data_IF_218670834709
#
_entry.id   IF_218670834709
#
_cell.length_a   1.000
_cell.length_b   1.000
_cell.length_c   1.000
_cell.angle_alpha   90.00
_cell.angle_beta   90.00
_cell.angle_gamma   90.00
#
_symmetry.space_group_name_H-M   'P 1'
#
loop_
_entity.id
_entity.type
_entity.pdbx_description
1 polymer ?
#
# COMPACT_ATOMS: atom_id res chain seq x y z
N UNK A 1 -5.27 19.80 38.23
CA UNK A 1 -6.14 18.70 37.32
C UNK A 1 -5.49 19.58 35.81
N UNK A 2 -5.59 17.87 34.96
CA UNK A 2 -5.13 17.60 33.84
C UNK A 2 -6.30 18.35 32.68
N UNK A 3 -5.02 19.08 31.87
CA UNK A 3 -6.13 20.62 31.08
C UNK A 3 -7.40 19.37 29.72
N UNK A 4 -8.64 19.55 29.80
CA UNK A 4 -9.22 19.54 28.77
C UNK A 4 -8.79 19.53 27.10
N UNK A 5 -8.71 18.04 26.75
CA UNK A 5 -7.88 18.14 25.01
C UNK A 5 -9.27 17.91 24.32
N UNK A 6 -9.01 18.81 23.43
CA UNK A 6 -10.70 19.21 22.45
C UNK A 6 -10.14 18.63 21.17
N UNK A 7 -8.56 18.82 20.96
CA UNK A 7 -8.48 18.43 19.53
C UNK A 7 -7.07 17.17 19.74
N UNK A 8 -6.97 16.12 18.61
CA UNK A 8 -6.08 15.66 18.93
C UNK A 8 -4.72 15.51 17.85
N UNK A 9 -3.69 15.40 17.41
CA UNK A 9 -2.74 15.63 16.45
C UNK A 9 -3.27 14.40 15.65
N UNK A 10 -2.75 14.23 14.16
CA UNK A 10 -3.46 13.07 13.58
C UNK A 10 -2.00 13.04 12.34
N UNK A 11 -1.07 12.00 12.02
CA UNK A 11 -0.47 12.13 11.04
C UNK A 11 -0.76 12.76 9.75
N UNK A 12 -0.75 13.59 8.98
CA UNK A 12 -1.37 13.72 7.82
C UNK A 12 -1.79 12.74 6.85
N UNK A 13 -0.36 11.97 6.57
CA UNK A 13 -0.51 10.82 5.55
C UNK A 13 -1.86 9.21 6.29
N UNK A 14 -1.69 9.17 7.45
CA UNK A 14 -2.39 8.52 8.47
C UNK A 14 -4.01 8.46 8.08
N UNK A 15 -4.35 10.03 8.42
CA UNK A 15 -5.50 10.65 7.91
C UNK A 15 -5.89 10.24 6.24
N UNK A 16 -5.04 10.45 5.07
CA UNK A 16 -5.94 10.24 4.05
C UNK A 16 -5.86 8.89 3.86
N UNK A 17 -4.97 8.03 4.13
CA UNK A 17 -5.30 6.59 4.10
C UNK A 17 -6.14 5.80 4.78
N UNK A 18 -6.46 6.25 6.59
CA UNK A 18 -7.32 5.57 7.07
C UNK A 18 -8.79 5.85 6.26
N UNK A 19 -9.03 7.09 6.20
CA UNK A 19 -9.93 7.80 5.42
C UNK A 19 -10.28 7.06 3.38
N UNK A 20 -9.30 6.34 3.14
CA UNK A 20 -9.23 5.91 1.73
C UNK A 20 -10.05 4.24 2.32
N UNK A 21 -9.51 3.99 2.78
CA UNK A 21 -10.12 2.52 3.50
C UNK A 21 -11.04 2.09 4.51
N UNK A 22 -11.63 3.53 4.74
CA UNK A 22 -12.84 3.65 5.03
C UNK A 22 -13.55 4.17 3.86
N UNK A 23 -13.64 4.64 2.69
CA UNK A 23 -14.02 4.73 1.74
C UNK A 23 -14.48 3.60 0.61
N UNK A 24 -13.71 2.50 1.36
CA UNK A 24 -13.35 1.18 0.82
C UNK A 24 -14.23 0.20 1.45
N UNK A 25 -14.83 0.61 2.21
CA UNK A 25 -15.62 -0.06 3.35
C UNK A 25 -14.84 -0.67 4.31
N UNK A 26 -13.82 -0.68 4.55
CA UNK A 26 -12.86 -1.36 5.46
C UNK A 26 -12.52 -0.33 6.98
N UNK A 27 -12.85 -0.92 8.05
CA UNK A 27 -12.23 0.09 9.18
C UNK A 27 -10.76 -0.52 9.71
N UNK A 28 -9.92 0.65 9.84
CA UNK A 28 -8.78 0.25 10.27
C UNK A 28 -8.40 0.54 11.84
N UNK A 29 -8.20 -0.79 12.56
CA UNK A 29 -8.07 -0.12 13.76
C UNK A 29 -6.25 -0.48 14.26
N UNK A 30 -5.43 0.24 15.30
CA UNK A 30 -4.52 0.18 15.46
C UNK A 30 -4.39 -1.75 16.81
N UNK A 31 -3.56 -2.54 16.28
CA UNK A 31 -3.22 -3.68 17.13
C UNK A 31 -1.88 -3.82 17.98
N UNK A 32 -1.43 -4.29 18.83
CA UNK A 32 -0.21 -4.68 19.53
C UNK A 32 0.14 -5.99 19.43
N UNK A 33 -1.22 -6.64 18.38
CA UNK A 33 -0.43 -8.26 18.60
C UNK A 33 -0.71 -9.01 17.21
N UNK A 34 -0.58 -8.58 16.07
CA UNK A 34 -0.60 -8.46 14.68
C UNK A 34 0.10 -7.85 14.35
N UNK A 35 0.52 -7.90 12.75
CA UNK A 35 1.58 -7.34 11.92
C UNK A 35 0.36 -6.36 11.14
N UNK A 36 -0.88 -7.17 10.13
CA UNK A 36 -1.61 -7.06 9.64
C UNK A 36 -2.80 -8.26 9.68
N UNK A 37 -4.03 -7.71 10.12
CA UNK A 37 -4.76 -9.14 9.90
C UNK A 37 -6.17 -8.23 9.88
N UNK A 38 -6.42 -9.25 8.61
CA UNK A 38 -8.36 -8.90 8.20
C UNK A 38 -9.13 -9.72 9.26
N UNK A 39 -10.25 -9.30 9.12
CA UNK A 39 -11.09 -10.07 10.06
C UNK A 39 -12.22 -10.89 9.14
N UNK A 40 -12.58 -10.69 8.19
CA UNK A 40 -13.98 -11.23 7.20
C UNK A 40 -14.98 -10.31 7.44
N UNK A 41 -15.19 -9.17 8.00
CA UNK A 41 -15.95 -8.56 8.99
C UNK A 41 -16.28 -6.81 8.91
N UNK A 42 -15.04 -6.64 7.89
CA UNK A 42 -15.13 -5.22 7.75
C UNK A 42 -13.73 -4.60 8.59
N UNK A 43 -13.24 -5.12 9.26
CA UNK A 43 -12.36 -4.56 10.30
C UNK A 43 -10.64 -5.17 9.85
N UNK A 44 -9.65 -4.49 9.58
CA UNK A 44 -8.55 -4.21 9.24
C UNK A 44 -7.65 -3.98 10.39
N UNK A 45 -6.89 -5.13 11.13
CA UNK A 45 -6.19 -4.75 12.03
C UNK A 45 -4.62 -4.29 11.66
N UNK A 46 -4.16 -3.37 11.61
CA UNK A 46 -2.53 -3.00 11.73
C UNK A 46 -1.71 -2.95 12.87
N UNK A 47 -0.38 -3.36 13.50
CA UNK A 47 0.45 -3.04 14.19
C UNK A 47 0.73 -1.55 14.20
N UNK A 48 0.62 -1.28 15.57
CA UNK A 48 1.21 0.31 16.32
C UNK A 48 2.71 0.50 15.56
N UNK A 49 2.53 1.58 15.59
CA UNK A 49 4.11 2.41 15.63
C UNK A 49 5.71 1.55 16.26
N UNK A 50 4.77 1.31 17.38
CA UNK A 50 5.54 0.35 18.22
C UNK A 50 5.83 -0.61 18.07
N UNK A 51 5.25 -1.91 17.26
CA UNK A 51 5.38 -3.00 16.56
C UNK A 51 5.73 -3.11 14.96
N UNK A 52 5.97 -1.96 14.15
CA UNK A 52 5.85 -2.04 12.62
C UNK A 52 7.56 -1.81 12.42
N UNK A 53 8.32 -2.43 11.63
CA UNK A 53 9.74 -1.77 11.46
C UNK A 53 9.73 -0.21 11.02
N UNK A 54 10.73 0.01 11.40
CA UNK A 54 10.45 1.41 10.93
C UNK A 54 10.83 2.12 9.87
N UNK A 55 10.44 1.38 9.04
CA UNK A 55 10.58 2.22 7.69
C UNK A 55 9.09 1.81 7.14
N UNK A 56 8.57 1.02 7.56
CA UNK A 56 7.11 1.27 7.76
C UNK A 56 6.21 2.17 8.19
N UNK A 57 5.11 2.35 6.66
CA UNK A 57 4.36 3.58 7.36
C UNK A 57 2.67 2.83 7.17
N UNK A 58 1.78 3.36 8.05
CA UNK A 58 0.60 3.15 7.96
C UNK A 58 -0.09 3.14 6.33
N UNK A 59 0.21 3.84 5.88
CA UNK A 59 0.07 4.24 4.56
C UNK A 59 0.24 3.14 3.54
N UNK A 60 1.71 2.16 3.41
CA UNK A 60 1.83 1.38 2.66
C UNK A 60 1.38 -0.05 3.03
N UNK A 61 1.27 -0.18 4.46
CA UNK A 61 0.17 -0.92 4.72
C UNK A 61 -1.08 -1.20 4.25
N UNK A 62 -1.93 -0.11 4.42
CA UNK A 62 -3.45 -0.02 3.60
C UNK A 62 -3.57 -0.30 2.41
N UNK A 63 -2.13 0.61 1.73
CA UNK A 63 -2.43 -0.22 0.37
C UNK A 63 -1.88 -1.60 -0.05
N UNK A 64 -0.84 -1.97 0.83
CA UNK A 64 -0.65 -3.97 0.29
C UNK A 64 -2.13 -4.63 0.75
N UNK A 65 -2.48 -4.22 1.86
CA UNK A 65 -3.81 -4.92 2.05
C UNK A 65 -5.39 -4.27 0.91
N UNK A 66 -5.16 -3.49 0.88
CA UNK A 66 -6.29 -3.63 -0.22
C UNK A 66 -5.37 -4.13 -1.65
N UNK A 67 -4.46 -3.76 -2.24
CA UNK A 67 -3.93 -4.64 -3.09
C UNK A 67 -4.38 -6.42 -3.23
N UNK A 68 -3.86 -7.06 -1.30
CA UNK A 68 -4.62 -8.41 -1.50
C UNK A 68 -6.12 -8.42 -1.88
N UNK A 69 -7.08 -7.52 -1.10
CA UNK A 69 -8.43 -7.79 -1.36
C UNK A 69 -8.54 -7.58 -2.62
N UNK A 70 -8.14 -6.76 -3.64
CA UNK A 70 -8.15 -6.72 -4.62
C UNK A 70 -7.76 -8.02 -5.37
N UNK A 71 -6.53 -8.45 -5.09
CA UNK A 71 -6.14 -9.46 -5.96
C UNK A 71 -6.92 -10.94 -5.41
N UNK A 72 -7.48 -11.59 -4.46
CA UNK A 72 -8.29 -12.61 -3.58
C UNK A 72 -10.03 -12.09 -4.41
N UNK A 73 -10.43 -11.06 -4.36
CA UNK A 73 -11.53 -10.58 -5.30
C UNK A 73 -12.70 -10.85 -4.46
N UNK A 74 -14.10 -10.28 -4.75
CA UNK A 74 -14.85 -10.04 -4.18
C UNK A 74 -15.49 -11.06 -2.77
N UNK A 75 -15.10 -12.42 -3.07
CA UNK A 75 -15.64 -13.64 -2.61
C UNK A 75 -15.07 -13.62 -0.94
N UNK A 76 -13.30 -13.14 -1.17
CA UNK A 76 -12.33 -13.27 -0.12
C UNK A 76 -12.67 -12.06 1.13
N UNK A 77 -13.64 -11.23 0.83
CA UNK A 77 -14.17 -10.17 1.67
C UNK A 77 -14.60 -10.20 2.93
N UNK A 78 -15.23 -11.62 3.30
CA UNK A 78 -15.87 -12.64 3.65
C UNK A 78 -15.00 -13.39 4.65
N UNK A 79 -13.76 -13.65 4.32
CA UNK A 79 -13.01 -14.50 4.54
C UNK A 79 -11.76 -13.86 5.42
N UNK A 80 -11.12 -14.76 6.75
CA UNK A 80 -10.27 -13.74 7.19
C UNK A 80 -8.76 -14.02 6.43
N UNK A 81 -8.01 -13.17 7.07
CA UNK A 81 -7.12 -12.90 6.20
C UNK A 81 -7.06 -12.88 4.21
N UNK A 82 -8.21 -12.63 4.36
CA UNK A 82 -8.73 -12.43 2.36
C UNK A 82 -8.74 -13.65 1.98
N UNK A 83 -8.81 -15.33 2.71
CA UNK A 83 -9.32 -16.49 2.57
C UNK A 83 -7.99 -16.82 2.29
N UNK A 84 -6.45 -16.04 2.34
CA UNK A 84 -4.92 -16.62 2.30
C UNK A 84 -4.78 -17.68 3.35
N UNK A 85 -4.18 -18.78 3.01
CA UNK A 85 -3.42 -19.83 3.86
C UNK A 85 -2.04 -19.73 3.65
N UNK A 86 -1.45 -19.25 4.80
CA UNK A 86 0.17 -18.74 5.04
C UNK A 86 0.81 -19.97 4.88
N UNK A 87 0.15 -21.76 4.81
CA UNK A 87 1.14 -22.60 4.57
C UNK A 87 0.63 -23.17 3.60
N UNK A 88 0.10 -22.70 2.60
CA UNK A 88 -0.10 -23.11 1.31
C UNK A 88 0.29 -22.50 -0.08
N UNK A 89 1.32 -23.89 -0.40
CA UNK A 89 2.04 -23.53 -1.61
C UNK A 89 1.76 -22.17 -2.66
N UNK A 90 0.28 -21.20 -2.41
CA UNK A 90 -0.31 -20.50 -4.00
C UNK A 90 -0.14 -19.33 -3.37
N UNK A 91 0.03 -19.30 -1.62
CA UNK A 91 0.26 -18.19 -0.98
C UNK A 91 1.35 -17.16 -1.19
N UNK A 92 2.62 -17.78 -2.00
CA UNK A 92 3.49 -16.73 -2.43
C UNK A 92 3.04 -15.79 -3.71
N UNK A 93 2.12 -16.74 -4.80
CA UNK A 93 1.94 -16.35 -6.09
C UNK A 93 0.81 -15.03 -5.48
N UNK A 94 0.00 -15.29 -4.90
CA UNK A 94 -0.88 -13.94 -4.14
C UNK A 94 -0.29 -12.59 -3.93
N UNK A 95 0.97 -12.88 -2.89
CA UNK A 95 1.56 -12.34 -2.26
C UNK A 95 2.08 -11.41 -3.33
N UNK A 96 2.59 -11.97 -4.23
CA UNK A 96 3.59 -11.42 -5.63
C UNK A 96 2.47 -11.16 -6.31
N UNK A 97 1.68 -10.96 -6.41
CA UNK A 97 0.43 -10.81 -7.45
C UNK A 97 -0.19 -9.28 -6.41
N UNK A 98 -0.57 -9.40 -4.86
CA UNK A 98 -0.57 -7.84 -4.40
C UNK A 98 0.85 -7.02 -4.65
N UNK A 99 1.93 -7.71 -4.87
CA UNK A 99 2.95 -6.69 -5.13
C UNK A 99 3.37 -5.82 -6.00
N UNK A 100 2.59 -6.65 -7.44
CA UNK A 100 3.15 -5.80 -8.88
C UNK A 100 1.30 -5.35 -8.89
N UNK A 101 0.62 -5.23 -8.39
CA UNK A 101 -0.23 -4.44 -8.18
C UNK A 101 -0.37 -2.83 -7.52
N UNK A 102 0.95 -3.41 -6.64
CA UNK A 102 1.22 -2.38 -5.33
C UNK A 102 2.00 -1.11 -6.12
N UNK A 103 3.31 -1.93 -6.74
CA UNK A 103 4.00 -1.43 -7.37
C UNK A 103 3.25 -0.65 -8.82
N UNK A 104 2.40 -1.27 -9.13
CA UNK A 104 2.13 -0.67 -10.45
C UNK A 104 0.90 1.09 -10.33
N UNK A 105 0.48 0.47 -9.14
CA UNK A 105 -0.42 1.51 -8.81
C UNK A 105 0.52 3.12 -8.09
N UNK A 106 1.50 2.39 -7.56
CA UNK A 106 2.90 3.80 -6.97
C UNK A 106 3.23 4.09 -8.42
N UNK A 107 3.67 3.67 -9.30
CA UNK A 107 4.14 4.01 -10.07
C UNK A 107 3.65 5.42 -11.25
N UNK A 108 2.32 5.04 -10.86
CA UNK A 108 1.03 6.12 -11.49
C UNK A 108 1.20 7.45 -11.05
N UNK A 109 2.00 7.41 -9.55
CA UNK A 109 2.53 9.07 -9.34
C UNK A 109 4.19 8.89 -8.96
N UNK A 110 4.75 8.04 -8.93
CA UNK A 110 5.98 8.08 -9.10
C UNK A 110 6.77 7.56 -7.72
N UNK A 111 6.07 6.68 -6.93
CA UNK A 111 6.16 6.70 -5.14
C UNK A 111 6.47 4.88 -5.55
N UNK A 112 6.96 4.37 -6.43
CA UNK A 112 7.44 2.90 -6.35
C UNK A 112 8.36 2.43 -4.97
N UNK A 113 9.21 3.42 -4.66
CA UNK A 113 10.27 3.42 -3.72
C UNK A 113 9.29 3.60 -2.66
N UNK A 114 8.55 4.77 -2.65
CA UNK A 114 7.90 4.89 -1.03
C UNK A 114 7.14 3.38 -0.71
N UNK A 115 6.33 3.12 -1.33
CA UNK A 115 5.60 2.16 -1.39
C UNK A 115 6.22 0.59 -1.33
N UNK A 116 7.63 0.66 -1.50
CA UNK A 116 7.71 -0.63 -1.80
C UNK A 116 7.89 -1.66 -0.65
N UNK A 117 7.93 -3.22 -0.49
CA UNK A 117 7.41 -3.92 0.47
C UNK A 117 8.67 -4.08 1.58
N UNK A 118 8.39 -3.99 2.71
CA UNK A 118 9.04 -4.39 4.00
C UNK A 118 9.43 -5.36 4.70
N UNK A 119 8.71 -6.29 4.10
CA UNK A 119 8.81 -7.83 4.21
C UNK A 119 9.48 -8.45 3.76
N UNK A 120 10.02 -9.68 3.36
CA UNK A 120 11.06 -10.79 2.98
C UNK A 120 10.76 -10.80 1.53
N UNK A 121 9.44 -10.28 1.04
CA UNK A 121 8.92 -10.05 -0.43
C UNK A 121 10.04 -8.85 -0.96
N UNK A 122 10.64 -8.01 -0.29
CA UNK A 122 11.50 -6.80 -0.96
C UNK A 122 12.27 -7.01 -1.97
N UNK A 123 13.29 -8.53 -1.59
CA UNK A 123 13.77 -8.93 -3.03
C UNK A 123 13.38 -9.30 -4.38
N UNK A 124 11.76 -9.62 -3.93
CA UNK A 124 10.70 -9.84 -5.22
C UNK A 124 10.69 -8.73 -5.61
N UNK A 125 10.31 -7.57 -4.83
CA UNK A 125 9.60 -6.26 -5.52
C UNK A 125 10.33 -5.28 -6.04
N UNK A 126 11.82 -5.53 -5.34
CA UNK A 126 12.72 -4.83 -6.27
C UNK A 126 13.52 -5.31 -7.56
N UNK A 127 13.39 -6.80 -7.71
CA UNK A 127 13.58 -7.50 -9.66
C UNK A 127 11.63 -7.21 -10.09
N UNK A 128 11.26 -6.31 -10.02
CA UNK A 128 9.85 -6.07 -10.41
C UNK A 128 10.09 -5.38 -12.07
N UNK A 129 9.92 -5.63 -13.37
CA UNK A 129 9.90 -4.85 -14.32
C UNK A 129 9.52 -3.37 -14.20
N UNK A 130 9.84 -2.47 -15.06
CA UNK A 130 9.67 -1.46 -15.38
C UNK A 130 7.86 -1.55 -15.18
N UNK A 131 7.36 -2.19 -16.12
CA UNK A 131 6.04 -2.25 -15.99
C UNK A 131 6.21 -3.31 -15.22
N UNK A 132 5.07 -3.58 -13.73
CA UNK A 132 4.87 -4.33 -12.56
C UNK A 132 3.88 -5.63 -13.60
N UNK A 133 3.01 -5.06 -14.75
CA UNK A 133 1.93 -5.62 -15.20
C UNK A 133 2.28 -6.45 -16.67
N UNK A 134 3.33 -6.28 -17.35
CA UNK A 134 4.11 -6.89 -18.00
C UNK A 134 5.11 -7.92 -17.95
N UNK A 135 4.61 -9.24 -17.13
CA UNK A 135 5.62 -10.39 -17.47
C UNK A 135 4.89 -12.28 -17.45
N UNK A 136 4.84 -12.30 -18.80
CA UNK A 136 4.30 -13.58 -19.01
C UNK A 136 4.80 -14.56 -18.41
N UNK A 137 5.81 -14.55 -17.64
CA UNK A 137 6.88 -15.29 -17.29
C UNK A 137 6.54 -15.64 -15.77
N UNK A 138 5.81 -14.53 -15.56
CA UNK A 138 5.11 -14.63 -13.70
C UNK A 138 4.32 -15.09 -13.61
N UNK A 139 3.62 -16.29 -12.65
CA UNK A 139 2.13 -16.48 -12.85
C UNK A 139 1.24 -15.36 -11.98
N UNK A 140 1.83 -14.78 -11.42
CA UNK A 140 1.55 -13.39 -10.33
C UNK A 140 0.68 -12.57 -11.23
N UNK A 141 1.20 -12.46 -12.36
CA UNK A 141 1.04 -11.53 -13.08
C UNK A 141 -0.42 -11.24 -13.80
N UNK A 142 -1.18 -12.34 -14.40
CA UNK A 142 -2.65 -12.65 -14.29
C UNK A 142 -3.25 -12.35 -13.79
N UNK A 143 -3.21 -12.63 -12.04
CA UNK A 143 -3.88 -12.03 -11.20
C UNK A 143 -3.72 -10.72 -10.97
N UNK A 144 -2.45 -10.25 -10.89
CA UNK A 144 -2.69 -8.87 -10.60
C UNK A 144 -2.97 -7.64 -11.71
N UNK A 145 -3.12 -8.43 -13.13
CA UNK A 145 -3.87 -7.44 -14.44
C UNK A 145 -5.24 -7.89 -13.77
N UNK A 146 -6.00 -8.49 -13.24
CA UNK A 146 -7.20 -9.06 -13.16
C UNK A 146 -7.81 -8.02 -12.24
N UNK A 147 -7.00 -8.34 -11.10
CA UNK A 147 -7.07 -6.87 -9.77
C UNK A 147 -7.21 -5.88 -10.06
N UNK A 148 -5.94 -4.94 -10.84
CA UNK A 148 -6.13 -3.70 -11.70
C UNK A 148 -7.70 -3.43 -12.28
N UNK A 149 -7.71 -4.78 -13.31
CA UNK A 149 -9.40 -4.45 -13.67
C UNK A 149 -10.21 -4.29 -12.80
N UNK A 150 -10.44 -4.80 -11.48
CA UNK A 150 -11.41 -5.07 -10.63
C UNK A 150 -11.30 -3.59 -9.95
N UNK A 151 -10.24 -3.21 -10.05
CA UNK A 151 -9.76 -1.80 -9.07
C UNK A 151 -11.05 -0.88 -10.28
N UNK A 152 -10.17 -0.56 -10.89
CA UNK A 152 -11.16 0.25 -12.54
C UNK A 152 -12.53 0.01 -12.47
N UNK A 153 -12.72 -1.17 -12.33
CA UNK A 153 -14.40 -1.25 -12.44
C UNK A 153 -15.46 -1.30 -10.92
N UNK A 154 -14.70 -0.73 -9.70
CA UNK A 154 -15.11 -0.68 -8.38
C UNK A 154 -15.20 0.39 -7.78
N UNK A 155 -16.15 0.92 -7.37
CA UNK A 155 -15.76 1.90 -6.67
C UNK A 155 -14.44 2.52 -5.68
N UNK A 156 -13.42 1.73 -5.64
CA UNK A 156 -12.33 1.72 -5.19
C UNK A 156 -11.29 2.89 -6.03
N UNK A 157 -11.54 2.46 -6.71
CA UNK A 157 -10.72 3.44 -7.80
C UNK A 157 -10.25 4.55 -7.09
N UNK A 158 -11.37 5.69 -7.53
CA UNK A 158 -11.51 6.89 -7.32
C UNK A 158 -11.08 7.14 -5.12
N UNK A 159 -11.16 6.49 -4.57
CA UNK A 159 -10.47 6.88 -3.47
C UNK A 159 -8.65 6.65 -3.32
N UNK A 160 -8.85 5.37 -4.12
CA UNK A 160 -7.41 5.25 -3.92
C UNK A 160 -6.26 5.80 -4.74
N UNK A 161 -6.84 6.56 -6.01
CA UNK A 161 -5.89 7.26 -6.46
C UNK A 161 -5.60 8.39 -6.43
N UNK A 162 -6.72 9.02 -5.76
CA UNK A 162 -7.30 10.47 -4.78
C UNK A 162 -5.53 10.06 -3.85
N UNK A 163 -5.67 9.24 -2.62
CA UNK A 163 -4.88 9.33 -1.71
C UNK A 163 -3.40 8.81 -2.44
N UNK A 164 -2.86 8.12 -3.31
CA UNK A 164 -1.84 8.68 -4.17
C UNK A 164 -1.47 9.59 -4.49
N UNK A 165 -2.44 10.27 -5.05
CA UNK A 165 -2.09 11.65 -6.02
C UNK A 165 -1.67 12.69 -4.34
N UNK A 166 -2.73 12.51 -3.00
CA UNK A 166 -2.45 13.58 -2.16
C UNK A 166 -1.04 13.00 -1.12
N UNK A 167 -1.00 11.89 -1.25
CA UNK A 167 0.37 11.03 -1.02
C UNK A 167 1.95 11.85 -1.79
N UNK A 168 1.54 11.85 -3.02
CA UNK A 168 2.59 12.58 -4.00
C UNK A 168 2.94 13.75 -3.47
N UNK A 169 1.68 14.64 -3.14
CA UNK A 169 1.77 16.24 -3.02
C UNK A 169 2.72 15.79 -1.69
N UNK A 170 2.51 15.53 -0.63
CA UNK A 170 3.05 15.58 0.49
C UNK A 170 4.91 14.89 0.41
N UNK A 171 5.27 14.23 -0.44
CA UNK A 171 6.48 13.64 -0.80
C UNK A 171 7.34 14.88 -1.44
N UNK A 172 6.64 15.91 -2.23
CA UNK A 172 7.21 16.69 -3.11
C UNK A 172 7.50 17.92 -1.84
N UNK A 173 6.72 18.39 -1.09
CA UNK A 173 6.78 18.76 0.00
C UNK A 173 8.03 19.02 0.88
N UNK A 174 8.10 17.63 1.06
CA UNK A 174 9.08 17.32 2.24
C UNK A 174 10.30 17.11 1.52
N UNK A 175 10.21 17.15 0.17
CA UNK A 175 11.58 16.91 -0.76
C UNK A 175 12.93 17.65 -0.13
N UNK A 176 13.33 18.98 0.60
CA UNK A 176 13.91 19.90 0.72
C UNK A 176 13.94 19.67 2.36
N UNK A 177 13.28 18.72 3.24
CA UNK A 177 13.16 18.55 4.31
C UNK A 177 13.77 17.41 4.99
N UNK A 178 13.85 16.36 3.88
CA UNK A 178 14.14 14.81 4.51
C UNK A 178 15.51 14.69 4.33
N UNK A 179 16.07 14.14 5.56
CA UNK A 179 17.61 13.33 5.34
C UNK A 179 17.56 12.53 4.25
N UNK A 180 18.88 11.61 4.78
CA UNK A 180 19.51 10.87 3.14
C UNK A 180 18.92 9.83 3.55
N UNK A 181 18.72 9.11 4.61
CA UNK A 181 17.94 8.07 5.28
C UNK A 181 16.56 8.03 5.88
N UNK A 182 15.75 8.80 4.78
CA UNK A 182 14.32 9.18 5.15
C UNK A 182 13.61 8.83 3.48
N UNK A 183 12.60 7.64 4.22
CA UNK A 183 11.55 7.25 3.15
C UNK A 183 11.26 8.30 2.15
N UNK A 184 11.50 9.19 2.24
CA UNK A 184 10.52 10.40 1.22
C UNK A 184 11.45 10.70 0.29
N UNK A 185 12.82 10.58 1.20
CA UNK A 185 14.00 10.94 0.26
C UNK A 185 13.84 10.11 -1.18
N UNK A 186 13.92 8.53 -0.88
CA UNK A 186 13.54 7.50 -1.71
C UNK A 186 12.79 7.93 -3.19
N UNK A 187 11.19 8.90 -3.03
CA UNK A 187 10.35 8.87 -3.60
C UNK A 187 10.95 10.03 -5.12
N UNK A 188 12.35 10.52 -4.73
CA UNK A 188 12.81 11.73 -5.96
C UNK A 188 13.35 10.69 -6.44
N UNK A 189 14.10 9.17 -6.62
CA UNK A 189 14.59 8.83 -7.89
C UNK A 189 13.92 8.59 -8.63
N UNK A 190 12.50 8.13 -8.84
CA UNK A 190 11.77 8.29 -9.49
C UNK A 190 11.07 9.11 -10.01
N UNK A 191 11.38 10.08 -10.30
CA UNK A 191 10.76 11.54 -10.56
C UNK A 191 11.72 11.65 -11.99
N UNK A 192 10.97 12.19 -13.17
CA UNK A 192 11.78 12.43 -14.50
C UNK A 192 12.90 12.83 -15.08
N UNK A 193 13.56 12.33 -15.79
CA UNK A 193 14.70 12.69 -16.59
C UNK A 193 14.67 14.17 -16.63
N UNK A 194 15.33 14.96 -16.00
CA UNK A 194 15.00 16.97 -16.43
C UNK A 194 15.14 16.59 -17.84
N UNK A 195 14.11 17.46 -18.36
CA UNK A 195 14.46 17.59 -19.52
C UNK A 195 15.72 18.90 -19.96
N UNK A 196 16.58 18.59 -19.98
CA UNK A 196 17.49 19.34 -20.88
C UNK A 196 17.62 19.69 -21.86
N UNK A 197 16.41 21.04 -22.12
CA UNK A 197 15.79 21.19 -23.22
C UNK A 197 17.26 22.15 -23.47
N UNK A 198 18.07 22.07 -24.62
CA UNK A 198 18.92 23.36 -25.34
C UNK A 198 18.24 24.11 -26.18
#
# INVERSE_FOLDING_TARGET
>A
MPRSIHKRYSDPLDLIWVRTAHNCGIQVVRSTQVFAAWDGKGRLQIGTPETLDPDDSLAQMILHELCHALVAGPQAFQEEDWGLDYDQQDHEVYEHAALRLQAALADTVHLRTFFASTTDFRDYFDRLPENPLDDSTDEATGLAIQAMQRLKESSWDSPIREALMATAKISQLLTDFAGEDSIWRSAQTDALPSDAGT
#
